data_IF_313372961385
#
_entry.id   IF_313372961385
#
_cell.length_a   1.000
_cell.length_b   1.000
_cell.length_c   1.000
_cell.angle_alpha   90.00
_cell.angle_beta   90.00
_cell.angle_gamma   90.00
#
_symmetry.space_group_name_H-M   'P 1'
#
loop_
_entity.id
_entity.type
_entity.pdbx_description
1 polymer ?
#
# COMPACT_ATOMS: atom_id res chain seq x y z
N UNK A 1 5.17 -19.92 7.22
CA UNK A 1 6.41 -19.92 6.36
C UNK A 1 7.20 -18.48 6.80
N UNK A 2 8.28 -18.09 5.87
CA UNK A 2 9.29 -16.91 6.52
C UNK A 2 9.58 -16.95 4.87
N UNK A 3 9.61 -15.60 4.31
CA UNK A 3 9.69 -15.31 2.95
C UNK A 3 10.33 -14.02 2.78
N UNK A 4 12.00 -13.84 2.25
CA UNK A 4 12.42 -12.77 2.50
C UNK A 4 13.15 -12.30 0.65
N UNK A 5 12.46 -11.27 0.33
CA UNK A 5 13.41 -11.17 -1.29
C UNK A 5 14.28 -9.87 -0.86
N UNK A 6 15.47 -9.88 -1.63
CA UNK A 6 16.29 -8.20 -1.92
C UNK A 6 16.19 -7.99 -3.46
N UNK A 7 15.48 -6.91 -3.70
CA UNK A 7 15.53 -6.33 -4.97
C UNK A 7 16.21 -5.33 -5.54
N UNK A 8 16.96 -4.93 -6.60
CA UNK A 8 17.45 -3.93 -6.88
C UNK A 8 17.17 -3.82 -8.93
N UNK A 9 16.52 -2.75 -9.24
CA UNK A 9 16.09 -2.85 -10.41
C UNK A 9 15.75 -1.36 -10.97
N UNK A 10 16.87 -1.25 -11.76
CA UNK A 10 17.03 -0.22 -12.55
C UNK A 10 16.43 -0.21 -14.03
N UNK A 11 15.89 0.54 -14.70
CA UNK A 11 15.63 0.86 -16.32
C UNK A 11 15.72 1.89 -16.71
N UNK A 12 16.29 1.90 -18.21
CA UNK A 12 16.44 2.68 -19.31
C UNK A 12 15.17 2.89 -19.54
N UNK A 13 15.39 4.82 -19.98
CA UNK A 13 14.22 5.27 -20.93
C UNK A 13 14.69 5.57 -22.09
N UNK A 14 15.90 5.58 -22.82
CA UNK A 14 16.43 6.59 -23.48
C UNK A 14 17.23 7.69 -23.28
N UNK A 15 16.80 8.31 -22.16
CA UNK A 15 17.66 9.35 -22.05
C UNK A 15 18.36 9.18 -20.40
N UNK A 16 17.43 8.38 -19.30
CA UNK A 16 18.32 8.23 -17.99
C UNK A 16 17.91 7.07 -17.63
N UNK A 17 18.64 6.57 -16.97
CA UNK A 17 18.59 5.71 -16.28
C UNK A 17 17.70 5.94 -14.69
N UNK A 18 16.60 4.93 -14.04
CA UNK A 18 15.70 4.99 -12.59
C UNK A 18 15.42 4.18 -12.56
N UNK A 19 14.93 3.85 -11.22
CA UNK A 19 14.48 3.17 -10.56
C UNK A 19 12.95 2.73 -10.39
N UNK A 20 12.53 1.51 -11.02
CA UNK A 20 10.67 1.65 -11.43
C UNK A 20 9.63 1.81 -10.11
N UNK A 21 8.53 2.10 -10.42
CA UNK A 21 7.77 1.94 -8.88
C UNK A 21 7.47 1.01 -8.23
N UNK A 22 8.29 -0.35 -8.45
CA UNK A 22 8.58 -1.92 -8.31
C UNK A 22 9.52 -2.50 -8.39
N UNK A 23 10.23 -1.06 -8.05
CA UNK A 23 11.58 -1.62 -7.25
C UNK A 23 11.47 -1.49 -6.17
N UNK A 24 11.25 -2.98 -5.50
CA UNK A 24 11.42 -3.24 -3.79
C UNK A 24 12.49 -4.21 -3.33
N UNK A 25 13.42 -3.02 -2.37
CA UNK A 25 14.73 -3.09 -2.25
C UNK A 25 14.32 -4.57 -0.82
N UNK A 26 14.11 -4.15 -0.32
CA UNK A 26 13.59 -5.28 0.79
C UNK A 26 11.97 -5.48 0.97
N UNK A 27 12.07 -6.77 1.02
CA UNK A 27 10.54 -7.10 1.22
C UNK A 27 10.59 -8.59 1.94
N UNK A 28 10.01 -8.33 3.28
CA UNK A 28 9.31 -9.83 3.93
C UNK A 28 8.50 -10.02 4.54
N UNK A 29 7.99 -11.34 3.92
CA UNK A 29 6.51 -11.94 4.15
C UNK A 29 6.69 -12.99 5.22
N UNK A 30 5.85 -12.57 6.62
CA UNK A 30 5.91 -13.71 7.15
C UNK A 30 4.54 -14.32 7.75
N UNK A 31 4.22 -15.75 7.69
CA UNK A 31 2.77 -16.11 7.80
C UNK A 31 3.03 -17.19 9.15
N UNK A 32 2.28 -17.13 10.09
CA UNK A 32 2.49 -18.49 11.09
C UNK A 32 0.87 -18.88 11.03
N UNK A 33 0.43 -20.08 11.05
CA UNK A 33 -0.63 -20.65 11.54
C UNK A 33 -1.03 -22.15 12.14
N UNK A 34 -1.43 -21.70 13.34
CA UNK A 34 -1.31 -22.83 14.50
C UNK A 34 -2.41 -23.51 15.37
N UNK A 35 -2.81 -24.62 14.72
CA UNK A 35 -4.63 -25.10 15.75
C UNK A 35 -3.61 -25.87 17.18
N UNK A 36 -5.00 -25.23 17.75
CA UNK A 36 -4.93 -25.60 19.18
C UNK A 36 -6.05 -26.07 19.64
N UNK A 37 -6.19 -26.52 21.05
CA UNK A 37 -7.27 -27.15 21.81
C UNK A 37 -7.38 -28.84 21.25
N UNK A 38 -8.19 -29.39 22.19
CA UNK A 38 -7.58 -31.05 22.21
C UNK A 38 -8.36 -31.37 20.87
N UNK A 39 -9.02 -31.13 20.66
CA UNK A 39 -9.73 -31.13 19.12
C UNK A 39 -9.46 -30.95 17.95
N UNK A 40 -8.12 -29.99 18.39
CA UNK A 40 -7.75 -28.86 16.97
C UNK A 40 -8.93 -27.80 16.61
N UNK A 41 -10.19 -27.45 17.85
CA UNK A 41 -11.29 -26.54 17.29
C UNK A 41 -10.59 -25.25 17.19
N UNK A 42 -9.46 -24.93 17.37
CA UNK A 42 -9.70 -23.52 17.77
C UNK A 42 -8.32 -23.38 16.52
N UNK A 43 -7.90 -22.40 15.52
CA UNK A 43 -6.91 -21.53 14.91
C UNK A 43 -6.23 -20.05 14.91
N UNK A 44 -5.41 -20.21 15.56
CA UNK A 44 -4.20 -18.70 15.39
C UNK A 44 -4.12 -18.90 14.43
N UNK A 45 -3.73 -17.57 13.39
CA UNK A 45 -3.10 -17.20 12.62
C UNK A 45 -2.75 -15.55 12.34
N UNK A 46 -1.48 -15.78 11.95
CA UNK A 46 -0.74 -13.91 12.10
C UNK A 46 -0.29 -14.06 10.64
N UNK A 47 -0.27 -12.67 10.20
CA UNK A 47 0.45 -12.62 8.61
C UNK A 47 1.08 -11.22 8.72
N UNK A 48 2.69 -11.43 8.62
CA UNK A 48 3.07 -10.26 8.89
C UNK A 48 4.01 -9.61 7.59
N UNK A 49 3.65 -8.39 6.86
CA UNK A 49 4.26 -7.88 6.00
C UNK A 49 5.52 -6.83 6.07
N UNK A 50 6.13 -6.59 5.85
CA UNK A 50 7.16 -5.34 5.74
C UNK A 50 8.18 -5.42 4.54
N UNK A 51 7.72 -3.71 3.62
CA UNK A 51 8.68 -4.03 2.76
C UNK A 51 9.46 -2.34 2.62
N UNK A 52 10.81 -2.00 1.77
CA UNK A 52 11.55 -0.90 1.48
C UNK A 52 9.99 0.14 0.87
N UNK A 53 10.39 1.21 1.47
CA UNK A 53 10.02 2.32 0.28
C UNK A 53 10.13 2.35 -1.41
N UNK A 54 8.54 2.18 -1.93
CA UNK A 54 8.42 2.02 -3.46
C UNK A 54 9.03 3.42 -3.60
N UNK A 55 9.99 3.71 -4.96
CA UNK A 55 10.52 4.74 -5.88
C UNK A 55 9.11 5.57 -6.23
N UNK A 56 9.00 6.92 -5.66
CA UNK A 56 8.11 7.36 -7.10
C UNK A 56 8.98 9.06 -7.03
N UNK A 57 8.40 10.12 -8.20
CA UNK A 57 8.50 11.03 -8.32
C UNK A 57 8.16 11.79 -7.37
N UNK A 58 8.67 12.74 -6.89
CA UNK A 58 8.67 13.91 -6.01
C UNK A 58 7.98 15.14 -6.87
N UNK A 59 7.12 16.31 -5.94
CA UNK A 59 6.54 17.51 -6.30
C UNK A 59 7.44 18.08 -5.83
N UNK A 60 8.21 19.13 -6.71
CA UNK A 60 9.13 20.06 -6.28
C UNK A 60 8.48 21.39 -6.14
N UNK A 61 8.19 21.66 -6.64
CA UNK A 61 7.15 22.73 -6.91
C UNK A 61 5.79 23.30 -7.64
N UNK A 62 5.47 24.26 -7.83
CA UNK A 62 3.98 24.73 -8.67
C UNK A 62 4.49 25.41 -9.21
N UNK A 63 3.73 25.52 -10.46
CA UNK A 63 4.10 27.18 -11.51
C UNK A 63 2.94 27.02 -12.42
N UNK A 64 2.41 28.39 -13.10
CA UNK A 64 1.48 28.48 -13.68
C UNK A 64 2.12 28.35 -14.66
N UNK A 65 1.75 27.80 -16.25
CA UNK A 65 2.44 27.81 -17.36
C UNK A 65 1.60 28.31 -18.10
N UNK A 66 2.47 29.07 -18.81
CA UNK A 66 1.63 29.86 -20.67
C UNK A 66 0.61 29.54 -21.19
N UNK A 67 -0.64 29.80 -21.18
CA UNK A 67 -1.49 28.36 -22.19
C UNK A 67 -1.20 29.27 -23.83
N UNK A 68 -0.83 27.89 -23.96
CA UNK A 68 -0.73 28.03 -25.91
C UNK A 68 -1.41 27.57 -26.50
N UNK A 69 -2.79 27.38 -26.15
CA UNK A 69 -3.92 27.22 -27.10
C UNK A 69 -3.51 27.60 -28.81
N UNK A 70 -3.39 28.99 -28.91
CA UNK A 70 -3.27 29.48 -29.87
C UNK A 70 -1.42 29.29 -30.54
N UNK A 71 -1.04 28.53 -29.70
CA UNK A 71 0.81 28.36 -30.94
C UNK A 71 1.63 29.52 -31.03
N UNK A 72 1.81 29.34 -31.62
CA UNK A 72 2.79 30.55 -31.63
C UNK A 72 1.97 32.03 -32.11
N UNK A 73 0.71 32.38 -32.09
CA UNK A 73 0.19 33.01 -31.49
C UNK A 73 -0.31 33.57 -30.32
N UNK A 74 0.01 32.61 -29.33
CA UNK A 74 -0.43 32.63 -27.99
C UNK A 74 0.11 34.21 -27.46
N UNK A 75 -0.34 35.22 -26.74
CA UNK A 75 0.06 35.92 -25.84
C UNK A 75 0.80 36.07 -24.76
N UNK A 76 1.95 36.06 -24.43
CA UNK A 76 2.50 34.85 -22.98
C UNK A 76 3.10 36.03 -22.51
N UNK A 77 2.87 37.16 -22.71
CA UNK A 77 2.92 38.48 -22.10
C UNK A 77 1.44 38.86 -20.74
N UNK A 78 0.65 38.93 -21.72
CA UNK A 78 -0.62 39.34 -21.06
C UNK A 78 -0.99 38.39 -20.33
N UNK A 79 -1.35 37.02 -20.99
CA UNK A 79 -2.19 35.76 -20.30
C UNK A 79 -1.63 35.36 -19.26
N UNK A 80 -2.74 35.20 -18.42
CA UNK A 80 -2.86 34.88 -17.12
C UNK A 80 -3.15 32.69 -17.34
N UNK A 81 -2.27 32.49 -16.71
CA UNK A 81 -2.29 31.07 -16.61
C UNK A 81 -3.95 30.20 -15.49
N UNK A 82 -4.88 29.48 -16.61
CA UNK A 82 -5.66 29.55 -15.55
C UNK A 82 -5.43 28.53 -14.49
N UNK A 83 -4.29 27.49 -15.40
CA UNK A 83 -4.21 26.01 -14.55
C UNK A 83 -2.72 26.34 -13.73
N UNK A 84 -2.75 25.59 -12.49
CA UNK A 84 -1.26 25.55 -11.61
C UNK A 84 -0.82 24.01 -12.12
N UNK A 85 0.33 24.05 -12.69
CA UNK A 85 1.44 22.91 -13.62
C UNK A 85 2.28 22.53 -12.08
N UNK A 86 2.50 21.16 -12.11
CA UNK A 86 3.19 20.54 -11.04
C UNK A 86 5.02 20.57 -11.76
N UNK A 87 5.76 21.23 -10.83
CA UNK A 87 7.61 21.17 -11.25
C UNK A 87 7.59 19.59 -10.75
N UNK A 88 8.30 18.50 -11.02
CA UNK A 88 8.79 17.28 -10.83
C UNK A 88 9.93 16.98 -10.35
N UNK A 89 10.40 16.76 -9.89
CA UNK A 89 11.85 16.18 -9.42
C UNK A 89 12.21 15.46 -10.28
N UNK A 90 13.20 14.60 -10.35
CA UNK A 90 13.57 13.32 -11.18
C UNK A 90 12.73 12.27 -10.60
N UNK A 91 12.92 11.77 -11.68
CA UNK A 91 11.69 10.56 -11.77
C UNK A 91 12.36 9.58 -11.04
N UNK A 92 11.85 9.28 -10.19
CA UNK A 92 11.94 8.19 -9.23
C UNK A 92 13.11 8.44 -8.33
N UNK A 93 13.50 9.71 -8.38
CA UNK A 93 14.19 9.59 -7.02
C UNK A 93 13.86 9.59 -5.54
N UNK A 94 12.44 10.12 -5.42
CA UNK A 94 12.31 9.68 -3.57
C UNK A 94 11.71 8.27 -3.67
N UNK A 95 12.01 8.05 -2.20
CA UNK A 95 11.23 6.93 -1.74
C UNK A 95 10.17 7.00 -0.68
N UNK A 96 8.70 6.15 -0.70
CA UNK A 96 7.51 6.36 0.43
C UNK A 96 8.86 5.58 1.37
N UNK A 97 7.87 5.96 2.62
CA UNK A 97 8.15 5.55 4.28
C UNK A 97 8.09 4.19 3.80
N UNK A 98 9.06 3.15 4.55
CA UNK A 98 8.49 1.84 4.52
C UNK A 98 7.12 1.21 5.20
N UNK A 99 6.95 0.24 4.73
CA UNK A 99 5.26 -0.35 4.98
C UNK A 99 6.04 -1.54 5.65
N UNK A 100 4.93 -1.59 6.49
CA UNK A 100 4.71 -2.40 7.34
C UNK A 100 3.10 -2.82 8.00
N UNK A 101 2.98 -4.32 8.04
CA UNK A 101 1.40 -4.85 8.65
C UNK A 101 1.45 -6.24 9.26
N UNK A 102 0.80 -5.88 10.77
CA UNK A 102 0.42 -6.95 10.93
C UNK A 102 -0.73 -7.29 10.89
N UNK A 103 -1.40 -8.38 11.09
CA UNK A 103 -2.99 -9.05 10.57
C UNK A 103 -2.92 -10.27 11.55
N UNK A 104 -4.05 -10.30 12.54
CA UNK A 104 -3.70 -11.72 13.53
C UNK A 104 -5.21 -11.91 13.31
N UNK A 105 -5.75 -12.68 13.00
CA UNK A 105 -6.92 -13.75 13.27
C UNK A 105 -6.99 -15.16 14.14
N UNK A 106 -8.03 -15.34 14.89
CA UNK A 106 -8.54 -16.65 15.39
C UNK A 106 -9.62 -17.51 15.26
N UNK A 107 -10.08 -18.11 14.53
CA UNK A 107 -10.87 -19.13 13.88
C UNK A 107 -11.11 -20.32 15.38
N UNK A 108 -12.71 -20.70 15.55
CA UNK A 108 -13.12 -21.53 16.12
C UNK A 108 -14.13 -22.48 15.18
N UNK A 109 -13.68 -23.68 15.11
CA UNK A 109 -15.03 -24.52 14.62
C UNK A 109 -15.49 -25.26 15.41
N UNK A 110 -17.32 -24.74 15.21
CA UNK A 110 -17.72 -26.00 16.22
C UNK A 110 -18.47 -27.42 15.21
N UNK A 111 -18.48 -28.16 15.62
CA UNK A 111 -18.89 -29.65 15.10
C UNK A 111 -20.55 -29.79 15.37
N UNK A 112 -21.11 -30.42 14.25
CA UNK A 112 -22.57 -30.69 14.82
C UNK A 112 -23.10 -29.44 15.50
N UNK A 113 -23.28 -28.33 14.39
CA UNK A 113 -23.91 -27.59 14.69
C UNK A 113 -25.30 -27.50 13.73
N UNK A 114 -26.71 -27.86 13.93
CA UNK A 114 -27.17 -28.74 12.95
C UNK A 114 -27.45 -29.18 11.99
N UNK A 115 -26.22 -30.21 12.57
CA UNK A 115 -26.59 -31.20 11.31
C UNK A 115 -24.94 -30.80 10.44
N UNK A 116 -24.10 -29.50 10.57
CA UNK A 116 -22.90 -29.18 9.88
C UNK A 116 -21.89 -28.51 10.81
N UNK A 117 -20.91 -27.71 9.97
CA UNK A 117 -19.72 -27.22 10.74
C UNK A 117 -20.04 -25.95 10.54
N UNK A 118 -19.86 -25.08 11.82
CA UNK A 118 -19.74 -23.78 12.10
C UNK A 118 -18.16 -23.60 12.07
N UNK A 119 -17.45 -22.32 11.61
CA UNK A 119 -16.54 -21.45 11.48
C UNK A 119 -17.10 -20.08 12.11
N UNK A 120 -16.37 -19.82 13.61
CA UNK A 120 -16.35 -18.42 13.99
C UNK A 120 -15.10 -17.98 13.71
N UNK A 121 -14.72 -16.95 13.02
CA UNK A 121 -13.42 -16.07 12.84
C UNK A 121 -13.77 -14.60 13.50
N UNK A 122 -12.63 -14.29 14.61
CA UNK A 122 -12.69 -12.90 14.74
C UNK A 122 -10.98 -12.52 14.18
N UNK A 123 -11.11 -11.73 14.48
CA UNK A 123 -9.34 -10.93 13.38
C UNK A 123 -9.27 -9.53 13.86
N UNK A 124 -8.31 -8.80 13.16
CA UNK A 124 -7.63 -7.52 13.77
C UNK A 124 -6.60 -7.47 12.44
N UNK A 125 -7.02 -6.36 11.86
CA UNK A 125 -6.23 -5.71 10.05
C UNK A 125 -5.00 -4.66 10.88
N UNK A 126 -3.78 -4.48 10.54
CA UNK A 126 -3.33 -3.22 11.17
C UNK A 126 -3.42 -3.50 12.60
N UNK A 127 -2.67 -4.13 13.35
CA UNK A 127 -2.70 -4.74 14.83
C UNK A 127 -2.09 -3.19 15.78
N UNK A 128 -1.13 -2.52 14.88
CA UNK A 128 -0.87 -1.29 15.23
C UNK A 128 -0.95 0.00 15.24
N UNK A 129 -2.05 -0.50 14.09
CA UNK A 129 -2.43 1.13 13.38
C UNK A 129 -1.25 1.89 12.91
N UNK A 130 -0.61 1.44 12.44
CA UNK A 130 0.55 2.12 11.11
C UNK A 130 -0.37 3.07 10.45
N UNK A 131 -0.13 4.19 10.37
CA UNK A 131 0.16 5.14 9.13
C UNK A 131 0.56 4.59 7.47
N UNK A 132 0.30 3.16 6.91
CA UNK A 132 0.91 3.05 5.91
C UNK A 132 0.65 3.81 4.94
N UNK A 133 1.32 4.86 3.78
CA UNK A 133 0.85 5.48 2.77
C UNK A 133 0.11 4.82 1.78
N UNK A 134 -1.17 5.26 1.30
CA UNK A 134 -2.19 4.43 0.14
C UNK A 134 -1.56 5.32 -1.12
N UNK A 135 -1.95 6.95 -0.94
CA UNK A 135 -1.59 7.74 -1.95
C UNK A 135 -1.39 8.90 -1.14
N UNK A 136 -0.53 9.81 -2.18
CA UNK A 136 -0.32 10.99 -1.88
C UNK A 136 -0.86 12.03 -2.89
N UNK A 137 -2.30 12.99 -2.35
CA UNK A 137 -3.01 13.53 -3.28
C UNK A 137 -1.52 15.18 -3.75
N UNK A 138 -1.55 15.14 -4.90
CA UNK A 138 -0.10 15.82 -5.62
C UNK A 138 -0.46 17.18 -5.80
N UNK A 139 -2.05 17.54 -5.94
CA UNK A 139 -2.42 19.12 -5.80
C UNK A 139 -3.02 19.36 -4.81
N UNK A 140 -3.35 18.64 -3.60
CA UNK A 140 -3.49 19.15 -2.13
C UNK A 140 -2.49 19.18 -0.96
N UNK A 141 -1.34 18.31 -1.47
CA UNK A 141 -0.35 17.36 -1.20
C UNK A 141 -0.58 16.60 0.37
N UNK A 142 -2.11 16.66 0.66
CA UNK A 142 -2.43 15.48 1.41
C UNK A 142 -2.33 13.97 1.15
N UNK A 143 -1.16 13.43 1.99
CA UNK A 143 -1.16 11.89 1.94
C UNK A 143 -2.45 11.45 2.86
N UNK A 144 -2.88 9.87 2.29
CA UNK A 144 -3.98 9.11 2.73
C UNK A 144 -3.23 8.31 2.78
N UNK A 145 -3.83 7.52 4.24
CA UNK A 145 -2.82 6.48 4.92
C UNK A 145 -4.34 5.00 4.71
N UNK A 146 -3.51 3.98 4.32
CA UNK A 146 -4.38 2.57 4.27
C UNK A 146 -5.31 2.57 5.85
N UNK A 147 -5.92 1.36 5.62
CA UNK A 147 -6.75 1.47 7.17
C UNK A 147 -5.98 1.28 8.00
N UNK A 148 -7.05 1.65 9.54
CA UNK A 148 -5.97 1.73 10.56
C UNK A 148 -6.38 0.82 11.75
N UNK A 149 -6.38 0.55 12.61
CA UNK A 149 -6.38 -0.42 13.33
C UNK A 149 -8.07 -0.88 13.03
N UNK A 150 -8.05 -2.24 12.44
CA UNK A 150 -9.31 -2.76 11.83
C UNK A 150 -10.27 -4.15 12.68
N UNK A 151 -10.68 -3.95 13.53
CA UNK A 151 -11.46 -5.23 13.53
C UNK A 151 -12.35 -5.76 12.94
N UNK A 152 -12.49 -7.21 12.78
CA UNK A 152 -13.58 -7.93 12.26
C UNK A 152 -13.56 -9.10 12.38
N UNK A 153 -14.98 -9.75 12.65
CA UNK A 153 -15.88 -10.65 12.98
C UNK A 153 -16.68 -11.70 11.84
N UNK A 154 -16.30 -13.03 11.37
CA UNK A 154 -16.87 -13.47 10.12
C UNK A 154 -17.35 -14.74 11.06
N UNK A 155 -18.76 -15.20 10.64
CA UNK A 155 -19.09 -16.64 11.01
C UNK A 155 -19.53 -17.60 9.62
N UNK A 156 -19.19 -18.68 9.52
CA UNK A 156 -19.30 -19.14 8.50
C UNK A 156 -20.07 -20.87 8.52
N UNK A 157 -21.04 -21.04 7.89
CA UNK A 157 -21.89 -22.26 8.13
C UNK A 157 -21.30 -23.33 6.95
N UNK A 158 -21.16 -24.52 7.60
CA UNK A 158 -20.79 -25.58 6.01
C UNK A 158 -21.90 -26.32 6.57
N UNK A 159 -22.82 -26.78 5.26
CA UNK A 159 -23.92 -27.99 5.25
C UNK A 159 -23.15 -29.60 4.86
#
# INVERSE_FOLDING_TARGET
WLVYGLGNVDRWDGSRWYDPVFDRQHNVNFVASQDFGNKKEWQISARWALGSGLPFTQSQGYYQSPNISEGIYSDYISQNAGDITIYYAGLNEGRLPAYHRLDISVRRTFKDVYGGELDFTAGVTNVYSRENVFYINRLTGQRKNQLPFLPSIALDWKF
#
